data_IF_642930204247
#
_entry.id   IF_642930204247
#
_cell.length_a   1.000
_cell.length_b   1.000
_cell.length_c   1.000
_cell.angle_alpha   90.00
_cell.angle_beta   90.00
_cell.angle_gamma   90.00
#
_symmetry.space_group_name_H-M   'P 1'
#
loop_
_entity.id
_entity.type
_entity.pdbx_description
1 polymer ?
#
# COMPACT_ATOMS: atom_id res chain seq x y z
N UNK A 1 -10.51 -12.08 0.33
CA UNK A 1 -10.33 -11.47 1.44
C UNK A 1 -8.59 -11.41 0.90
N UNK A 2 -8.51 -10.00 1.07
CA UNK A 2 -7.04 -9.76 0.61
C UNK A 2 -5.88 -9.12 0.87
N UNK A 3 -4.78 -9.80 0.84
CA UNK A 3 -3.39 -8.71 1.04
C UNK A 3 -2.97 -8.08 0.08
N UNK A 4 -2.51 -6.80 -0.09
CA UNK A 4 -2.10 -6.37 -1.31
C UNK A 4 -0.44 -5.58 -1.09
N UNK A 5 0.15 -5.59 -1.47
CA UNK A 5 1.38 -5.11 -2.04
C UNK A 5 1.68 -4.23 -3.13
N UNK A 6 2.67 -2.93 -2.82
CA UNK A 6 2.92 -2.54 -4.40
C UNK A 6 4.78 -2.84 -3.94
N UNK A 7 5.36 -3.45 -3.27
CA UNK A 7 7.06 -3.84 -3.08
C UNK A 7 6.97 -5.61 -3.56
N UNK A 8 8.13 -5.29 -4.65
CA UNK A 8 8.43 -6.86 -5.20
C UNK A 8 8.81 -7.36 -4.49
N UNK A 9 10.01 -7.07 -3.07
CA UNK A 9 10.64 -8.06 -2.48
C UNK A 9 9.69 -8.64 -0.96
N UNK A 10 8.45 -7.95 -0.80
CA UNK A 10 7.46 -9.03 -0.16
C UNK A 10 6.38 -9.24 -1.04
N UNK A 11 6.22 -9.05 -2.26
CA UNK A 11 5.61 -10.29 -3.33
C UNK A 11 6.34 -11.30 -3.29
N UNK A 12 7.51 -11.39 -3.56
CA UNK A 12 8.34 -13.13 -3.48
C UNK A 12 8.46 -13.57 -2.43
N UNK A 13 9.03 -12.88 -1.10
CA UNK A 13 8.82 -13.41 0.34
C UNK A 13 7.63 -13.95 0.83
N UNK A 14 6.78 -13.52 0.67
CA UNK A 14 5.13 -13.61 1.12
C UNK A 14 4.29 -15.39 -0.03
N UNK A 15 5.19 -14.90 -1.39
CA UNK A 15 4.46 -16.08 -1.95
C UNK A 15 5.64 -17.15 -2.04
N UNK A 16 6.71 -17.21 -1.48
CA UNK A 16 7.38 -18.31 -1.33
C UNK A 16 6.80 -18.75 0.09
N UNK A 17 6.74 -18.36 0.96
CA UNK A 17 6.08 -18.41 2.55
C UNK A 17 4.71 -19.25 2.48
N UNK A 18 4.11 -18.22 1.62
CA UNK A 18 2.80 -18.94 1.40
C UNK A 18 2.30 -20.58 0.98
N UNK A 19 3.84 -20.72 -0.12
CA UNK A 19 3.88 -22.14 -0.96
C UNK A 19 4.26 -22.94 0.29
N UNK A 20 5.10 -22.71 1.23
CA UNK A 20 5.86 -23.57 2.24
C UNK A 20 5.01 -24.08 2.73
N UNK A 21 4.33 -23.65 3.31
CA UNK A 21 3.00 -23.56 4.73
C UNK A 21 1.76 -24.65 3.57
N UNK A 22 2.09 -24.52 1.91
CA UNK A 22 0.80 -25.26 1.73
C UNK A 22 -0.90 -24.52 1.60
N UNK A 23 -0.76 -23.04 2.17
CA UNK A 23 -1.80 -22.03 2.14
C UNK A 23 -2.01 -21.67 0.70
N UNK A 24 -3.72 -22.06 0.37
CA UNK A 24 -4.24 -21.59 -1.16
C UNK A 24 -4.67 -20.13 -1.16
N UNK A 25 -3.79 -19.67 -2.38
CA UNK A 25 -4.46 -18.30 -2.57
C UNK A 25 -4.62 -18.05 -3.93
N UNK A 26 -4.72 -17.30 -4.71
CA UNK A 26 -4.83 -16.53 -5.91
C UNK A 26 -3.76 -15.48 -5.94
N UNK A 27 -2.84 -15.14 -6.92
CA UNK A 27 -1.79 -13.83 -6.98
C UNK A 27 -3.13 -12.89 -8.03
N UNK A 28 -3.47 -11.67 -8.14
CA UNK A 28 -3.66 -11.22 -9.37
C UNK A 28 -2.43 -9.79 -9.15
N UNK A 29 -1.91 -9.68 -10.37
CA UNK A 29 -1.35 -8.60 -10.79
C UNK A 29 -2.08 -7.69 -11.42
N UNK A 30 -1.93 -5.99 -10.29
CA UNK A 30 -2.99 -4.97 -11.12
C UNK A 30 -1.91 -3.56 -11.83
N UNK A 31 -2.24 -2.97 -12.51
CA UNK A 31 -1.58 -1.26 -12.65
C UNK A 31 -1.77 -0.74 -11.44
N UNK A 32 -1.55 -0.20 -11.03
CA UNK A 32 -2.13 1.01 -9.63
C UNK A 32 -1.14 2.20 -9.70
N UNK A 33 -0.98 3.00 -8.86
CA UNK A 33 -0.89 4.62 -8.66
C UNK A 33 -0.55 4.38 -7.20
N UNK A 34 0.84 5.47 -7.03
CA UNK A 34 1.24 6.53 -6.47
C UNK A 34 1.13 7.56 -6.29
N UNK A 35 0.25 8.47 -5.73
CA UNK A 35 0.37 9.70 -6.06
C UNK A 35 0.74 10.87 -4.88
N UNK A 36 1.82 12.18 -4.89
CA UNK A 36 1.73 13.13 -4.31
C UNK A 36 1.27 14.20 -5.05
N UNK A 37 0.54 14.81 -4.11
CA UNK A 37 -0.75 16.15 -4.71
C UNK A 37 0.03 17.14 -3.52
N UNK A 38 0.69 18.10 -3.92
CA UNK A 38 0.70 19.18 -3.23
C UNK A 38 1.10 20.55 -4.27
N UNK A 39 1.74 21.09 -3.46
CA UNK A 39 2.79 22.58 -3.84
C UNK A 39 3.93 22.20 -4.74
N UNK A 40 4.59 23.38 -5.48
CA UNK A 40 5.84 23.66 -5.64
C UNK A 40 5.89 25.13 -5.40
N UNK A 41 6.73 25.70 -5.23
CA UNK A 41 7.45 26.82 -5.23
C UNK A 41 9.32 26.82 -5.94
N UNK A 42 9.19 27.46 -7.17
CA UNK A 42 10.36 27.57 -8.05
C UNK A 42 10.86 28.79 -7.56
N UNK A 43 12.23 28.41 -7.57
CA UNK A 43 13.15 29.78 -7.98
C UNK A 43 14.66 29.57 -7.21
N UNK A 44 15.75 30.28 -6.84
CA UNK A 44 17.07 30.06 -5.83
C UNK A 44 16.31 29.69 -4.44
N UNK A 45 17.15 29.14 -3.83
CA UNK A 45 16.98 29.02 -2.36
C UNK A 45 16.59 30.27 -1.59
N UNK A 46 16.75 31.50 -2.00
CA UNK A 46 16.48 32.28 -1.48
C UNK A 46 15.47 33.38 -1.34
N UNK A 47 14.79 33.20 -2.73
CA UNK A 47 13.57 32.89 -3.68
C UNK A 47 12.46 32.18 -2.70
N UNK A 48 12.95 30.93 -3.07
CA UNK A 48 11.91 30.10 -2.16
C UNK A 48 11.42 30.27 -0.53
N UNK A 49 12.81 30.83 0.17
CA UNK A 49 12.47 30.81 1.46
C UNK A 49 11.42 32.71 1.36
N UNK A 50 11.86 33.52 0.68
CA UNK A 50 11.04 35.16 0.73
C UNK A 50 9.68 34.52 0.24
N UNK A 51 9.53 34.05 -0.61
CA UNK A 51 7.99 33.96 -0.37
C UNK A 51 7.42 32.84 0.18
N UNK A 52 8.14 32.04 1.10
CA UNK A 52 7.64 31.20 2.53
C UNK A 52 7.15 31.91 3.38
N UNK A 53 8.50 33.17 3.76
CA UNK A 53 8.17 33.90 4.52
C UNK A 53 6.99 34.97 4.45
N UNK A 54 6.52 35.18 2.75
CA UNK A 54 5.31 35.92 2.96
C UNK A 54 3.71 35.30 3.28
N UNK A 55 3.85 33.90 3.37
CA UNK A 55 3.07 33.31 4.31
C UNK A 55 2.33 33.92 4.71
N UNK A 56 0.78 34.17 5.14
CA UNK A 56 -0.19 34.33 5.86
C UNK A 56 -0.62 33.03 6.94
N UNK A 57 -0.80 32.02 6.57
CA UNK A 57 -0.95 30.88 7.07
C UNK A 57 -0.36 30.10 8.29
N UNK A 58 -0.98 29.54 8.96
CA UNK A 58 -0.74 29.05 10.82
C UNK A 58 0.08 28.00 10.10
N UNK A 59 0.75 27.41 8.50
CA UNK A 59 1.65 26.66 8.15
C UNK A 59 3.03 26.77 8.09
N UNK A 60 2.94 28.00 7.97
CA UNK A 60 4.31 28.23 7.75
C UNK A 60 5.36 28.03 7.89
N UNK A 61 5.41 27.68 9.21
CA UNK A 61 6.13 27.59 10.25
C UNK A 61 6.63 25.44 9.80
N UNK A 62 5.74 25.08 9.44
CA UNK A 62 5.93 23.38 9.17
C UNK A 62 6.43 23.42 7.46
N UNK A 63 5.97 24.54 6.51
CA UNK A 63 6.28 24.61 5.03
C UNK A 63 8.16 25.31 5.38
N UNK A 64 7.96 26.47 6.38
CA UNK A 64 9.58 26.61 6.57
C UNK A 64 10.66 25.35 7.39
N UNK A 65 10.06 25.18 8.01
CA UNK A 65 11.16 23.33 8.67
C UNK A 65 10.94 22.48 7.65
N UNK A 66 10.05 22.45 6.70
CA UNK A 66 10.42 21.38 5.55
C UNK A 66 11.20 21.68 4.24
N UNK A 67 11.62 22.91 4.23
CA UNK A 67 12.44 23.89 3.43
C UNK A 67 13.65 24.04 4.16
N UNK A 68 13.95 24.47 5.55
CA UNK A 68 15.15 23.80 5.53
C UNK A 68 15.57 22.87 5.67
N UNK A 69 15.24 21.48 5.87
CA UNK A 69 15.39 20.28 5.45
C UNK A 69 15.98 20.42 4.01
N UNK A 70 14.89 20.69 3.45
CA UNK A 70 15.11 20.63 2.11
C UNK A 70 16.38 21.34 1.69
N UNK A 71 17.24 22.45 1.71
CA UNK A 71 17.88 23.01 1.42
C UNK A 71 19.34 22.54 2.41
N UNK A 72 19.37 22.22 3.37
CA UNK A 72 20.25 21.52 3.98
C UNK A 72 20.52 19.92 3.43
N UNK A 73 19.62 19.25 2.42
CA UNK A 73 19.47 18.05 1.62
C UNK A 73 20.67 18.60 0.64
N UNK A 74 19.87 19.77 -0.27
CA UNK A 74 20.95 20.43 -1.25
C UNK A 74 22.49 20.26 -0.91
N UNK A 75 22.65 21.27 0.39
CA UNK A 75 24.08 21.62 0.24
C UNK A 75 24.71 20.29 0.76
N UNK A 76 24.19 19.17 1.00
CA UNK A 76 25.03 17.91 1.53
C UNK A 76 25.39 17.57 -0.23
N UNK A 77 24.48 17.09 -1.07
CA UNK A 77 24.39 16.51 -2.60
C UNK A 77 25.72 18.12 -3.19
N UNK A 78 25.41 19.09 -3.22
CA UNK A 78 26.58 19.92 -3.72
C UNK A 78 28.46 19.88 -2.99
N UNK A 79 28.07 19.40 -2.12
CA UNK A 79 29.32 19.50 -0.86
C UNK A 79 30.28 18.01 -1.40
N UNK A 80 29.00 17.22 -2.17
CA UNK A 80 29.91 15.80 -2.85
C UNK A 80 30.19 16.19 -4.07
N UNK A 81 29.57 16.88 -4.87
CA UNK A 81 29.23 17.20 -5.84
C UNK A 81 30.90 18.04 -6.05
N UNK A 82 31.51 18.92 -5.52
CA UNK A 82 32.31 19.48 -5.13
C UNK A 82 33.77 19.02 -5.41
N UNK A 83 33.75 17.66 -4.37
CA UNK A 83 34.44 16.59 -4.73
C UNK A 83 34.80 15.58 -5.49
N UNK A 84 33.73 15.80 -5.96
CA UNK A 84 33.58 14.88 -7.54
C UNK A 84 32.82 13.57 -6.52
N UNK A 85 31.76 13.01 -7.14
CA UNK A 85 31.35 11.99 -6.22
C UNK A 85 30.86 10.96 -7.49
N UNK A 86 30.91 9.32 -7.04
CA UNK A 86 30.59 8.66 -7.57
C UNK A 86 28.73 8.39 -7.42
N UNK A 87 28.29 8.58 -8.84
CA UNK A 87 26.44 8.35 -9.05
C UNK A 87 25.91 7.42 -8.21
N UNK A 88 26.79 6.09 -8.29
CA UNK A 88 25.79 5.01 -7.90
C UNK A 88 25.91 5.24 -6.24
N UNK A 89 26.75 6.25 -5.59
CA UNK A 89 27.01 6.32 -4.27
C UNK A 89 26.21 7.37 -3.74
N UNK A 90 26.04 8.01 -4.68
CA UNK A 90 25.16 8.89 -4.09
C UNK A 90 23.79 8.76 -4.43
N UNK A 91 23.25 7.91 -5.23
CA UNK A 91 21.83 7.33 -5.30
C UNK A 91 21.67 6.48 -4.37
N UNK A 92 22.40 5.68 -3.88
CA UNK A 92 22.28 4.59 -2.39
C UNK A 92 22.00 5.75 -1.27
N UNK A 93 21.83 6.75 -1.21
CA UNK A 93 21.72 7.77 0.00
C UNK A 93 20.58 7.59 0.22
N UNK A 94 19.26 7.45 -0.95
CA UNK A 94 18.24 7.28 -1.19
C UNK A 94 17.59 8.11 -1.70
N UNK A 95 15.68 8.04 -2.26
CA UNK A 95 14.67 8.53 -3.61
C UNK A 95 15.47 10.09 -3.70
N UNK A 96 15.63 10.63 -2.54
CA UNK A 96 15.39 12.05 -2.15
C UNK A 96 16.97 12.68 -2.84
N UNK A 97 17.71 12.06 -3.13
CA UNK A 97 19.40 12.51 -4.09
C UNK A 97 18.82 12.82 -5.07
N UNK A 98 17.81 11.48 -5.58
CA UNK A 98 17.13 12.00 -7.41
C UNK A 98 16.98 12.99 -7.78
N UNK A 99 15.98 13.21 -7.12
CA UNK A 99 15.41 14.52 -7.18
C UNK A 99 16.08 15.45 -7.10
N UNK A 100 17.00 15.91 -6.27
CA UNK A 100 17.76 16.83 -6.62
C UNK A 100 19.23 16.77 -7.68
N UNK A 101 19.46 15.97 -7.37
CA UNK A 101 20.15 15.22 -9.17
C UNK A 101 19.98 15.87 -10.24
N UNK A 102 18.53 15.48 -10.27
CA UNK A 102 17.46 15.60 -11.68
C UNK A 102 17.36 16.82 -11.87
N UNK A 103 17.12 17.87 -10.74
CA UNK A 103 17.14 19.41 -10.92
C UNK A 103 18.27 20.11 -11.17
N UNK A 104 19.54 19.65 -10.41
CA UNK A 104 20.87 19.85 -10.64
C UNK A 104 21.31 19.36 -12.29
N UNK A 105 21.06 18.15 -12.45
CA UNK A 105 21.25 18.00 -14.25
C UNK A 105 20.58 18.85 -15.27
N UNK A 106 19.09 19.34 -14.93
CA UNK A 106 17.67 20.16 -15.83
C UNK A 106 18.43 21.47 -15.84
N UNK A 107 19.02 21.83 -14.28
CA UNK A 107 19.91 23.17 -14.15
C UNK A 107 21.30 23.03 -15.09
N UNK A 108 21.49 22.08 -15.40
CA UNK A 108 22.99 21.95 -16.30
C UNK A 108 23.78 22.44 -15.60
N UNK A 109 23.87 22.14 -14.42
CA UNK A 109 25.03 22.63 -13.46
C UNK A 109 26.17 21.44 -13.37
N UNK A 110 25.77 20.26 -13.81
CA UNK A 110 26.14 19.24 -13.63
C UNK A 110 27.13 18.43 -14.56
N UNK A 111 28.58 17.97 -14.31
CA UNK A 111 29.10 17.25 -15.29
C UNK A 111 29.11 15.91 -15.06
N UNK A 112 28.79 14.51 -15.68
CA UNK A 112 28.76 13.27 -16.23
C UNK A 112 30.25 12.96 -16.72
N UNK A 113 31.07 12.01 -15.86
CA UNK A 113 32.12 11.76 -16.69
C UNK A 113 31.79 9.80 -16.92
N UNK A 114 31.58 9.36 -17.89
CA UNK A 114 30.94 8.10 -18.32
C UNK A 114 32.13 7.63 -18.06
N UNK A 115 33.43 7.71 -17.89
CA UNK A 115 34.78 6.33 -18.07
C UNK A 115 34.56 5.92 -16.59
N UNK A 116 34.86 6.76 -15.78
CA UNK A 116 34.80 6.73 -13.72
C UNK A 116 33.21 6.89 -13.10
N UNK A 117 32.07 7.30 -13.99
CA UNK A 117 30.95 7.10 -13.19
C UNK A 117 30.56 8.29 -12.50
N UNK A 118 31.57 8.98 -12.24
CA UNK A 118 31.54 10.52 -11.37
C UNK A 118 30.58 11.59 -12.08
N UNK A 119 30.27 12.18 -10.82
CA UNK A 119 29.64 13.53 -11.11
C UNK A 119 29.98 14.68 -10.64
N UNK A 120 30.14 15.80 -11.10
CA UNK A 120 30.59 16.88 -10.64
C UNK A 120 29.84 18.33 -10.85
N UNK A 121 29.96 18.86 -10.15
CA UNK A 121 30.28 20.46 -10.25
C UNK A 121 30.74 21.13 -11.76
N UNK A 122 29.83 21.64 -12.60
CA UNK A 122 30.72 22.51 -13.80
C UNK A 122 31.64 23.48 -12.89
N UNK A 123 32.39 23.74 -13.74
CA UNK A 123 33.43 25.02 -13.21
C UNK A 123 33.05 26.54 -13.35
N UNK A 124 33.49 27.47 -12.53
CA UNK A 124 32.73 28.53 -12.29
C UNK A 124 30.85 28.44 -12.07
N UNK A 125 30.34 27.30 -11.87
CA UNK A 125 28.95 27.62 -11.10
C UNK A 125 28.72 28.11 -9.87
N UNK A 126 27.86 29.43 -9.56
CA UNK A 126 27.52 29.82 -8.78
C UNK A 126 26.36 29.14 -8.10
N UNK A 127 26.69 28.71 -7.01
CA UNK A 127 25.72 27.40 -6.02
C UNK A 127 24.38 28.50 -5.59
N UNK A 128 24.40 29.61 -5.66
CA UNK A 128 23.24 30.59 -5.06
C UNK A 128 21.91 30.91 -6.41
N UNK A 129 22.64 30.79 -7.37
CA UNK A 129 22.17 30.96 -8.86
C UNK A 129 21.28 30.17 -9.68
N UNK A 130 21.61 28.53 -8.43
CA UNK A 130 20.77 27.54 -8.78
C UNK A 130 19.85 27.44 -8.29
N UNK A 131 18.14 27.42 -9.64
CA UNK A 131 17.03 27.09 -9.45
C UNK A 131 16.33 25.91 -9.22
N UNK A 132 15.88 26.11 -8.02
CA UNK A 132 15.07 24.55 -7.38
C UNK A 132 13.63 24.42 -7.00
N UNK A 133 13.18 23.42 -7.08
CA UNK A 133 11.96 22.97 -6.89
C UNK A 133 11.37 22.52 -5.63
N UNK A 134 11.05 23.53 -4.90
CA UNK A 134 10.71 22.84 -3.43
C UNK A 134 9.32 22.57 -3.24
N UNK A 135 8.68 21.14 -3.11
CA UNK A 135 8.10 20.89 -3.19
C UNK A 135 7.30 20.48 -1.56
N UNK A 136 5.91 20.97 -1.46
CA UNK A 136 5.22 20.37 0.01
C UNK A 136 3.70 19.89 -0.33
N UNK A 137 3.27 18.84 0.68
CA UNK A 137 1.76 18.13 0.60
C UNK A 137 0.96 19.19 0.71
N UNK A 138 -0.23 18.91 0.03
CA UNK A 138 -1.38 19.66 0.15
C UNK A 138 -2.08 19.61 1.07
N UNK A 139 -2.07 18.67 2.01
CA UNK A 139 -2.80 18.49 3.25
C UNK A 139 -2.26 19.31 4.44
N UNK A 140 -1.01 20.07 4.07
CA UNK A 140 -0.34 21.54 5.33
C UNK A 140 -1.00 22.81 4.70
N UNK A 141 -1.70 22.64 3.74
CA UNK A 141 -2.68 23.95 3.16
C UNK A 141 -3.99 24.25 3.79
N UNK A 142 -3.76 24.90 4.77
CA UNK A 142 -5.02 25.12 5.17
C UNK A 142 -6.18 26.07 4.10
N UNK A 143 -5.49 27.17 3.60
CA UNK A 143 -5.85 27.86 2.74
C UNK A 143 -5.23 28.16 1.42
N UNK A 144 -5.51 27.14 0.18
CA UNK A 144 -5.22 26.88 -0.51
C UNK A 144 -5.21 27.82 -1.41
N UNK A 145 -6.14 29.17 -1.43
CA UNK A 145 -5.93 30.30 -2.61
C UNK A 145 -5.32 31.35 -2.45
N UNK A 146 -4.53 31.19 -0.76
CA UNK A 146 -3.32 32.22 -0.61
C UNK A 146 -2.11 31.53 -0.90
N UNK A 147 -1.97 30.26 -0.82
CA UNK A 147 -1.18 29.43 -1.72
C UNK A 147 -0.41 29.35 -2.96
N UNK A 148 -1.88 29.55 -3.90
CA UNK A 148 -1.72 29.41 -4.87
C UNK A 148 -1.32 30.86 -5.35
N UNK A 149 -0.85 32.09 -4.90
CA UNK A 149 0.04 33.42 -5.14
C UNK A 149 1.50 32.96 -5.55
N UNK A 150 1.96 32.16 -4.44
CA UNK A 150 2.96 31.79 -4.82
C UNK A 150 3.64 30.42 -5.03
N UNK A 151 2.90 29.85 -4.94
CA UNK A 151 3.06 27.76 -5.58
C UNK A 151 2.23 27.81 -6.25
N UNK A 152 2.92 26.79 -7.32
CA UNK A 152 1.72 26.28 -8.21
C UNK A 152 1.45 25.10 -7.93
N UNK A 153 0.33 24.18 -7.94
CA UNK A 153 0.00 22.78 -8.06
C UNK A 153 0.64 21.78 -8.04
N UNK A 154 0.85 20.76 -7.82
CA UNK A 154 2.20 20.07 -8.21
C UNK A 154 1.25 18.44 -8.23
N UNK A 155 1.54 17.90 -9.24
CA UNK A 155 0.65 16.33 -8.80
C UNK A 155 1.96 15.35 -9.73
N UNK A 156 2.64 14.89 -8.43
CA UNK A 156 3.61 13.22 -9.21
C UNK A 156 2.48 12.31 -9.08
N UNK A 157 2.41 10.87 -10.03
CA UNK A 157 1.94 9.83 -9.98
C UNK A 157 2.80 9.10 -10.53
N UNK A 158 2.98 8.39 -9.60
CA UNK A 158 3.85 7.03 -10.34
C UNK A 158 2.64 5.61 -10.74
N UNK A 159 2.95 5.20 -11.58
CA UNK A 159 2.66 4.07 -12.20
C UNK A 159 3.20 3.21 -11.35
N UNK A 160 2.82 2.05 -10.35
CA UNK A 160 3.36 1.26 -9.68
C UNK A 160 2.32 0.29 -9.74
N UNK A 161 3.38 -1.36 -10.03
CA UNK A 161 2.79 -2.52 -10.04
C UNK A 161 2.07 -2.98 -8.86
N UNK A 162 0.96 -3.18 -8.40
CA UNK A 162 0.45 -3.86 -7.11
C UNK A 162 0.05 -5.54 -7.35
N UNK A 163 0.05 -5.99 -6.20
CA UNK A 163 0.11 -7.59 -6.04
C UNK A 163 -0.85 -7.73 -5.09
N UNK A 164 -2.17 -8.53 -5.29
CA UNK A 164 -3.18 -8.47 -4.54
C UNK A 164 -3.40 -10.41 -4.47
N UNK A 165 -3.01 -10.92 -3.43
CA UNK A 165 -3.03 -11.87 -2.50
C UNK A 165 -4.60 -12.57 -2.17
N UNK A 166 -5.17 -13.02 -2.98
CA UNK A 166 -6.52 -13.50 -2.98
C UNK A 166 -7.02 -14.87 -1.63
N UNK A 167 -6.98 -14.93 -0.50
CA UNK A 167 -6.33 -16.16 0.21
C UNK A 167 -7.62 -17.08 0.33
N UNK A 168 -7.90 -18.44 -0.48
CA UNK A 168 -9.24 -19.40 -0.72
C UNK A 168 -9.06 -20.48 0.83
N UNK A 169 -8.36 -20.17 2.11
CA UNK A 169 -8.13 -20.88 2.76
C UNK A 169 -9.29 -21.00 3.45
N UNK A 170 -9.73 -22.15 4.48
CA UNK A 170 -10.62 -22.28 4.95
C UNK A 170 -10.10 -23.41 6.21
N UNK A 171 -9.28 -23.60 6.60
CA UNK A 171 -8.65 -24.61 7.48
C UNK A 171 -8.08 -23.65 8.46
N UNK A 172 -8.61 -23.61 9.77
CA UNK A 172 -8.13 -22.95 10.90
C UNK A 172 -6.86 -22.63 11.20
N UNK A 173 -5.89 -23.82 11.30
CA UNK A 173 -4.60 -24.04 11.89
C UNK A 173 -3.82 -23.22 10.15
N UNK A 174 -4.44 -23.79 9.08
CA UNK A 174 -3.43 -22.46 7.92
C UNK A 174 -3.95 -20.86 7.93
N UNK A 175 -5.18 -20.87 8.28
CA UNK A 175 -5.29 -19.13 9.09
C UNK A 175 -4.58 -18.66 9.56
N UNK A 176 -4.03 -19.69 10.35
CA UNK A 176 -3.17 -19.23 11.77
C UNK A 176 -1.91 -18.60 11.48
N UNK A 177 -1.24 -19.80 10.77
CA UNK A 177 0.26 -19.73 9.95
C UNK A 177 -0.22 -18.79 8.77
N UNK A 178 -0.52 -18.01 8.52
CA UNK A 178 -1.08 -17.08 7.87
C UNK A 178 -1.09 -15.76 8.41
N UNK A 179 -1.55 -15.73 8.99
CA UNK A 179 -1.85 -14.86 10.12
C UNK A 179 0.02 -14.18 10.96
N UNK A 180 0.50 -15.13 11.23
CA UNK A 180 2.28 -15.76 11.68
C UNK A 180 2.58 -14.71 10.08
N UNK A 181 2.45 -15.20 9.35
CA UNK A 181 3.33 -14.94 7.95
C UNK A 181 3.43 -13.73 7.64
N UNK A 182 1.88 -13.16 7.30
CA UNK A 182 1.33 -11.91 7.30
C UNK A 182 1.93 -10.80 8.14
N UNK A 183 1.79 -10.89 9.50
CA UNK A 183 2.49 -9.92 10.82
C UNK A 183 3.62 -9.72 10.27
N UNK A 184 4.51 -10.24 9.47
CA UNK A 184 5.70 -9.66 8.86
C UNK A 184 6.08 -9.07 8.07
N UNK A 185 5.03 -8.43 7.50
CA UNK A 185 4.82 -7.94 6.31
C UNK A 185 4.31 -6.74 6.32
N UNK A 186 2.60 -6.90 7.22
CA UNK A 186 1.54 -5.37 7.20
C UNK A 186 1.90 -5.15 8.34
N UNK A 187 0.89 -4.10 8.34
CA UNK A 187 0.84 -3.31 9.49
C UNK A 187 -0.75 -4.11 10.29
N UNK A 188 -0.38 -4.28 11.44
CA UNK A 188 -1.47 -5.81 12.49
C UNK A 188 -2.81 -5.27 12.67
N UNK A 189 -2.93 -3.87 12.13
CA UNK A 189 -4.62 -3.74 12.09
C UNK A 189 -4.76 -4.46 10.91
N UNK A 190 -4.33 -4.44 9.90
CA UNK A 190 -4.52 -4.83 8.47
C UNK A 190 -4.42 -6.03 8.65
N UNK A 191 -3.87 -6.75 8.87
CA UNK A 191 -3.39 -8.60 9.36
C UNK A 191 -4.39 -8.83 9.99
N UNK A 192 -5.31 -8.10 11.30
CA UNK A 192 -6.15 -9.14 12.14
C UNK A 192 -7.67 -8.56 11.33
N UNK A 193 -7.75 -8.09 10.28
CA UNK A 193 -9.19 -7.47 9.59
C UNK A 193 -9.30 -9.12 8.72
N UNK A 194 -8.41 -9.28 8.00
CA UNK A 194 -7.90 -10.26 6.60
C UNK A 194 -8.03 -11.65 7.74
N UNK A 195 -7.25 -11.44 8.90
CA UNK A 195 -7.65 -12.90 9.74
C UNK A 195 -9.12 -13.24 10.21
N UNK A 196 -9.36 -12.29 10.66
CA UNK A 196 -10.53 -12.13 11.50
C UNK A 196 -11.91 -13.34 10.12
N UNK A 197 -11.63 -12.00 8.86
CA UNK A 197 -12.67 -12.04 7.72
C UNK A 197 -12.59 -13.39 7.92
N UNK A 198 -11.05 -13.98 7.57
CA UNK A 198 -10.97 -15.59 6.77
C UNK A 198 -11.29 -16.29 8.04
N UNK A 199 -11.52 -16.10 9.24
CA UNK A 199 -11.81 -17.19 10.33
C UNK A 199 -13.54 -17.25 9.99
N UNK A 200 -13.65 -15.84 10.13
CA UNK A 200 -15.53 -15.90 9.90
C UNK A 200 -15.98 -16.69 8.51
N UNK A 201 -15.26 -16.82 7.18
CA UNK A 201 -15.98 -17.26 6.11
C UNK A 201 -15.79 -18.91 6.33
N UNK A 202 -14.12 -19.25 7.44
CA UNK A 202 -14.01 -20.72 7.80
C UNK A 202 -15.34 -21.13 8.17
N UNK A 203 -15.75 -20.93 9.37
CA UNK A 203 -16.61 -20.83 10.52
C UNK A 203 -17.89 -21.05 9.83
N UNK A 204 -18.11 -20.27 9.14
CA UNK A 204 -19.76 -20.25 8.19
C UNK A 204 -19.73 -21.39 7.17
N UNK A 205 -18.55 -21.29 6.73
CA UNK A 205 -18.52 -22.71 5.33
C UNK A 205 -18.38 -23.80 6.14
N UNK A 206 -18.06 -24.00 6.93
CA UNK A 206 -18.06 -25.54 8.45
C UNK A 206 -19.48 -25.51 8.73
N UNK A 207 -19.91 -24.53 9.40
CA UNK A 207 -21.36 -25.01 9.29
C UNK A 207 -22.28 -25.06 8.48
N UNK A 208 -22.41 -24.42 7.32
CA UNK A 208 -23.02 -25.11 5.91
C UNK A 208 -23.02 -26.31 5.87
N UNK A 209 -21.55 -26.84 5.62
CA UNK A 209 -21.11 -27.88 5.36
C UNK A 209 -22.04 -29.12 6.18
N UNK A 210 -21.57 -28.91 7.33
CA UNK A 210 -22.38 -29.25 8.24
C UNK A 210 -23.86 -29.60 8.14
N UNK A 211 -24.56 -28.40 8.21
CA UNK A 211 -26.01 -28.45 8.00
C UNK A 211 -26.21 -29.35 6.67
N UNK A 212 -25.64 -29.31 5.65
CA UNK A 212 -26.46 -30.06 4.48
C UNK A 212 -25.96 -31.31 4.59
N UNK A 213 -24.74 -31.99 5.43
CA UNK A 213 -24.83 -33.34 5.95
C UNK A 213 -24.50 -34.09 4.34
N UNK A 214 -25.12 -35.62 4.19
CA UNK A 214 -25.23 -36.21 2.92
C UNK A 214 -26.10 -35.93 1.99
N UNK A 215 -26.91 -35.18 2.30
CA UNK A 215 -28.24 -34.83 1.57
C UNK A 215 -28.06 -33.84 0.28
N UNK A 216 -29.76 -33.45 -0.01
CA UNK A 216 -29.46 -31.75 -0.81
C UNK A 216 -30.76 -31.40 -0.04
N UNK A 217 -30.08 -30.02 0.28
CA UNK A 217 -31.23 -28.99 0.64
C UNK A 217 -31.39 -27.99 -0.35
N UNK A 218 -33.08 -27.40 -0.10
CA UNK A 218 -33.03 -25.97 -0.97
C UNK A 218 -32.45 -25.05 -0.24
N UNK A 219 -32.04 -24.28 -1.13
CA UNK A 219 -30.59 -22.75 -1.44
C UNK A 219 -31.20 -21.96 -0.58
N UNK A 220 -32.75 -21.69 -1.12
CA UNK A 220 -33.45 -20.66 -0.26
C UNK A 220 -34.07 -20.73 1.11
N UNK A 221 -34.30 -21.99 1.65
CA UNK A 221 -34.63 -22.50 2.79
C UNK A 221 -33.18 -22.84 3.65
N UNK A 222 -32.58 -23.17 3.36
CA UNK A 222 -31.43 -22.84 4.08
C UNK A 222 -30.69 -21.67 4.45
N UNK A 223 -30.39 -20.87 2.88
CA UNK A 223 -30.11 -19.12 3.60
C UNK A 223 -31.16 -18.43 4.75
N UNK A 224 -32.36 -18.92 4.43
CA UNK A 224 -32.92 -18.31 4.97
C UNK A 224 -32.94 -18.86 7.08
N UNK A 225 -32.82 -20.36 6.93
CA UNK A 225 -32.45 -20.09 8.32
C UNK A 225 -31.31 -20.35 9.15
N UNK A 226 -30.26 -20.03 8.10
CA UNK A 226 -28.63 -19.25 8.38
C UNK A 226 -29.07 -17.79 8.72
N UNK A 227 -29.69 -16.97 7.79
CA UNK A 227 -29.82 -15.76 8.50
C UNK A 227 -30.81 -15.58 9.46
N UNK A 228 -31.25 -16.19 9.33
CA UNK A 228 -32.28 -16.31 10.83
C UNK A 228 -31.40 -16.48 12.07
N UNK A 229 -30.66 -17.24 12.29
CA UNK A 229 -29.53 -17.79 13.01
C UNK A 229 -28.33 -16.47 13.47
N UNK A 230 -28.13 -15.48 12.73
CA UNK A 230 -27.44 -14.17 12.82
C UNK A 230 -27.67 -13.73 13.66
N UNK A 231 -26.89 -12.52 14.44
CA UNK A 231 -25.30 -12.91 14.40
C UNK A 231 -25.05 -14.23 15.47
N UNK A 232 -24.05 -15.30 15.17
CA UNK A 232 -23.38 -16.05 15.76
C UNK A 232 -22.19 -15.38 16.72
N UNK A 233 -22.62 -15.86 17.94
CA UNK A 233 -21.27 -15.49 19.08
C UNK A 233 -20.66 -16.90 19.23
N UNK A 234 -19.27 -16.66 19.24
CA UNK A 234 -18.43 -17.78 19.59
C UNK A 234 -17.69 -17.46 20.82
N UNK A 235 -18.06 -18.11 22.06
CA UNK A 235 -16.79 -17.84 22.90
C UNK A 235 -15.20 -18.40 22.26
N UNK A 236 -14.22 -17.13 22.65
CA UNK A 236 -12.93 -17.48 22.65
C UNK A 236 -12.35 -17.34 24.40
N UNK A 237 -11.36 -17.74 24.48
CA UNK A 237 -10.19 -17.64 25.86
C UNK A 237 -10.09 -16.32 25.78
N UNK A 238 -10.19 -15.14 24.65
CA UNK A 238 -9.56 -13.79 24.88
C UNK A 238 -10.42 -12.71 24.91
N UNK A 239 -12.22 -13.31 24.31
CA UNK A 239 -13.48 -12.79 24.27
C UNK A 239 -14.34 -13.18 23.39
N UNK A 240 -15.42 -12.71 22.82
CA UNK A 240 -16.22 -13.31 21.92
C UNK A 240 -16.03 -12.66 20.14
N UNK A 241 -16.23 -14.02 19.56
CA UNK A 241 -16.22 -13.37 17.92
C UNK A 241 -17.63 -13.51 17.56
N UNK A 242 -17.67 -12.60 16.97
CA UNK A 242 -19.46 -12.08 16.35
C UNK A 242 -19.40 -12.27 14.64
N UNK A 243 -19.89 -13.03 14.28
CA UNK A 243 -20.11 -13.17 12.86
C UNK A 243 -21.62 -13.01 12.57
N UNK A 244 -21.77 -11.83 11.64
CA UNK A 244 -22.86 -11.15 11.09
C UNK A 244 -22.50 -11.95 10.11
N UNK A 245 -23.63 -12.02 8.99
CA UNK A 245 -23.65 -12.47 7.41
C UNK A 245 -25.22 -11.48 6.70
N UNK A 246 -24.87 -10.95 5.84
CA UNK A 246 -25.95 -10.69 4.48
C UNK A 246 -26.05 -12.30 3.80
N UNK A 247 -27.53 -11.70 3.32
CA UNK A 247 -27.76 -12.37 1.99
C UNK A 247 -26.73 -12.53 0.83
N UNK A 248 -26.29 -12.13 0.47
CA UNK A 248 -25.31 -11.27 -0.41
C UNK A 248 -23.53 -12.31 0.03
N UNK A 249 -23.46 -11.94 1.31
CA UNK A 249 -22.40 -12.39 1.86
C UNK A 249 -22.17 -13.96 2.42
N UNK A 250 -23.97 -14.37 2.24
CA UNK A 250 -23.84 -16.00 2.27
C UNK A 250 -23.73 -16.63 1.01
N UNK A 251 -24.31 -16.22 0.09
CA UNK A 251 -24.11 -16.02 -1.59
C UNK A 251 -23.58 -16.41 -1.86
N UNK A 252 -22.07 -15.56 -1.77
CA UNK A 252 -20.84 -15.55 -2.04
C UNK A 252 -20.03 -16.71 -1.22
N UNK A 253 -20.43 -17.02 -0.24
CA UNK A 253 -19.66 -18.04 0.62
C UNK A 253 -19.94 -19.43 -0.24
N UNK A 254 -21.50 -19.48 -0.45
CA UNK A 254 -21.78 -20.84 -1.25
C UNK A 254 -21.01 -20.89 -2.72
N UNK A 255 -20.90 -19.58 -3.36
CA UNK A 255 -20.01 -19.27 -4.96
C UNK A 255 -19.21 -19.90 -4.52
N UNK A 256 -18.30 -19.52 -3.36
CA UNK A 256 -17.06 -19.69 -3.12
C UNK A 256 -16.77 -21.43 -2.56
N UNK A 257 -17.60 -21.87 -2.30
CA UNK A 257 -17.57 -23.32 -1.87
C UNK A 257 -17.92 -24.43 -2.98
N UNK A 258 -19.04 -23.81 -3.95
CA UNK A 258 -18.59 -24.43 -5.24
C UNK A 258 -17.46 -24.51 -6.30
N UNK A 259 -17.32 -22.84 -6.40
CA UNK A 259 -15.71 -22.48 -7.36
C UNK A 259 -14.56 -23.98 -6.39
N UNK A 260 -14.76 -23.85 -4.86
CA UNK A 260 -13.65 -24.90 -4.36
C UNK A 260 -13.89 -26.41 -4.58
N UNK A 261 -14.94 -26.55 -4.76
CA UNK A 261 -15.79 -28.14 -5.10
C UNK A 261 -16.05 -28.52 -3.97
N UNK A 262 -16.32 -27.78 -2.99
CA UNK A 262 -16.72 -28.34 -1.50
C UNK A 262 -18.59 -28.74 -2.02
N UNK A 263 -18.96 -28.40 -2.74
CA UNK A 263 -20.35 -27.69 -2.92
C UNK A 263 -21.03 -28.37 -4.49
N UNK A 264 -22.13 -28.80 -4.58
CA UNK A 264 -22.49 -28.65 -6.12
C UNK A 264 -23.80 -28.32 -6.14
N UNK A 265 -24.55 -27.03 -6.71
CA UNK A 265 -25.36 -26.27 -6.83
C UNK A 265 -26.09 -26.48 -8.11
N UNK A 266 -27.17 -27.35 -7.63
CA UNK A 266 -28.32 -27.34 -9.40
C UNK A 266 -29.72 -27.30 -9.00
N UNK A 267 -30.42 -26.21 -9.68
CA UNK A 267 -31.91 -26.44 -9.96
C UNK A 267 -32.19 -25.83 -8.50
N UNK A 268 -31.29 -24.93 -8.22
CA UNK A 268 -31.74 -24.41 -6.71
C UNK A 268 -31.40 -24.91 -5.43
N UNK A 269 -30.87 -26.05 -5.72
CA UNK A 269 -30.45 -27.12 -4.83
C UNK A 269 -28.99 -27.14 -4.61
N UNK A 270 -28.82 -27.49 -3.34
CA UNK A 270 -27.23 -27.69 -3.17
C UNK A 270 -26.84 -29.13 -2.72
N UNK A 271 -25.58 -29.18 -2.69
CA UNK A 271 -25.41 -30.81 -1.88
C UNK A 271 -23.92 -30.56 -1.45
N UNK A 272 -23.48 -31.01 -0.70
CA UNK A 272 -22.23 -31.01 -0.05
C UNK A 272 -21.47 -32.78 -0.83
N UNK A 273 -19.96 -31.97 -1.13
CA UNK A 273 -19.12 -33.06 -2.07
C UNK A 273 -18.16 -33.71 -1.47
N UNK A 274 -17.93 -32.66 0.13
CA UNK A 274 -16.50 -32.97 0.82
C UNK A 274 -16.54 -31.87 2.05
N UNK A 275 -15.92 -32.18 3.33
CA UNK A 275 -15.69 -31.37 4.13
C UNK A 275 -14.12 -30.65 3.68
N UNK A 276 -14.13 -29.58 4.81
CA UNK A 276 -12.78 -29.54 4.96
C UNK A 276 -12.41 -29.93 6.04
N UNK A 277 -10.82 -30.08 5.64
CA UNK A 277 -9.65 -31.22 5.91
C UNK A 277 -9.67 -30.27 7.32
#
# INVERSE_FOLDING_TARGET
MRLVTKSPSIKEALTGELRKEGIKFELTERSSYETFVGYTIEGTLDEIRAKIETMESAEREAIMEGFTSFKESIMHVLDHLKAGAQAEKLLAEGPWVVDILDQLYTSGVVDYNPEDGSLKLKEGVDTAAIPFQFKFPFDLVTNPEGVEKIAKQFVFTDLVQEWEFEIHELDIGKINALGRIASRYFPEDYVLKVYFALIGRAILAGEILKALGSGKADLNELRKAFLSSMPIQIPTEKGTLVINSSKEAFDAVIRFLEKQGYVDVKAGKVRKLRDIA
#
